data_IF_913795531285
#
_entry.id   IF_913795531285
#
_cell.length_a   1.000
_cell.length_b   1.000
_cell.length_c   1.000
_cell.angle_alpha   90.00
_cell.angle_beta   90.00
_cell.angle_gamma   90.00
#
_symmetry.space_group_name_H-M   'P 1'
#
loop_
_entity.id
_entity.type
_entity.pdbx_description
1 polymer ?
#
# COMPACT_ATOMS: atom_id res chain seq x y z
N UNK A 1 22.78 -57.68 31.39
CA UNK A 1 21.33 -58.67 30.95
C UNK A 1 20.37 -57.28 30.71
N UNK A 2 20.10 -55.97 29.96
CA UNK A 2 18.92 -56.05 28.89
C UNK A 2 17.78 -55.96 30.18
N UNK A 3 16.73 -55.04 29.72
CA UNK A 3 16.67 -53.51 28.43
C UNK A 3 15.77 -53.28 29.11
N UNK A 4 15.53 -52.17 28.90
CA UNK A 4 14.61 -50.75 28.06
C UNK A 4 13.34 -50.90 28.31
N UNK A 5 13.39 -49.78 29.58
CA UNK A 5 11.37 -49.22 29.27
C UNK A 5 11.76 -47.61 29.32
N UNK A 6 12.13 -47.20 28.02
CA UNK A 6 11.56 -46.76 27.09
C UNK A 6 9.88 -45.72 27.47
N UNK A 7 10.47 -44.45 27.92
CA UNK A 7 9.61 -43.08 27.93
C UNK A 7 10.00 -41.99 27.69
N UNK A 8 11.56 -41.52 27.07
CA UNK A 8 12.57 -40.17 27.19
C UNK A 8 12.68 -39.58 25.61
N UNK A 9 11.69 -39.86 24.61
CA UNK A 9 11.63 -39.53 23.30
C UNK A 9 10.24 -39.03 22.51
N UNK A 10 9.65 -38.68 23.57
CA UNK A 10 8.61 -38.63 22.52
C UNK A 10 7.44 -37.03 22.44
N UNK A 11 8.83 -35.67 22.33
CA UNK A 11 8.06 -34.63 22.70
C UNK A 11 8.67 -34.37 20.96
N UNK A 12 8.85 -34.70 19.98
CA UNK A 12 9.35 -34.12 18.50
C UNK A 12 8.62 -34.55 17.85
N UNK A 13 8.11 -33.58 16.91
CA UNK A 13 7.39 -34.03 15.58
C UNK A 13 5.45 -33.75 15.55
N UNK A 14 4.97 -32.99 16.29
CA UNK A 14 3.71 -32.77 16.10
C UNK A 14 3.42 -31.24 15.24
N UNK A 15 4.75 -31.31 13.89
CA UNK A 15 4.87 -30.04 13.43
C UNK A 15 3.56 -30.65 11.97
N UNK A 16 2.52 -30.37 12.07
CA UNK A 16 1.65 -30.17 10.49
C UNK A 16 0.28 -29.72 10.89
N UNK A 17 -0.22 -28.73 10.26
CA UNK A 17 -1.51 -27.86 10.29
C UNK A 17 -2.04 -26.92 11.84
N UNK A 18 -0.63 -25.42 11.16
CA UNK A 18 -1.69 -23.97 11.71
C UNK A 18 -2.05 -23.89 10.30
N UNK A 19 -3.18 -24.53 9.59
CA UNK A 19 -4.18 -24.10 9.09
C UNK A 19 -4.37 -22.54 9.85
N UNK A 20 -3.66 -21.10 10.09
CA UNK A 20 -4.01 -19.73 9.53
C UNK A 20 -5.33 -19.19 8.91
N UNK A 21 -5.67 -19.88 8.21
CA UNK A 21 -6.22 -19.37 7.06
C UNK A 21 -7.62 -18.57 7.49
N UNK A 22 -7.43 -17.56 8.46
CA UNK A 22 -8.02 -16.64 8.89
C UNK A 22 -7.66 -15.22 8.81
N UNK A 23 -8.65 -14.55 7.48
CA UNK A 23 -8.61 -13.36 7.54
C UNK A 23 -9.30 -12.22 9.14
N UNK A 24 -8.54 -11.69 9.20
CA UNK A 24 -8.41 -10.87 10.25
C UNK A 24 -7.94 -9.55 10.44
N UNK A 25 -8.94 -8.77 10.71
CA UNK A 25 -8.62 -7.43 10.63
C UNK A 25 -7.43 -6.69 11.72
N UNK A 26 -6.63 -6.29 11.92
CA UNK A 26 -5.79 -4.88 12.42
C UNK A 26 -5.91 -5.20 14.23
N UNK A 27 -4.49 -5.52 14.65
CA UNK A 27 -4.38 -4.91 16.06
C UNK A 27 -2.94 -4.92 16.11
N UNK A 28 -2.29 -3.57 16.38
CA UNK A 28 -0.81 -3.33 17.12
C UNK A 28 0.33 -3.35 16.64
N UNK A 29 1.04 -2.42 16.60
CA UNK A 29 2.65 -2.25 16.04
C UNK A 29 3.43 -2.48 14.56
N UNK A 30 3.20 -1.04 14.17
CA UNK A 30 4.47 -0.88 13.28
C UNK A 30 5.43 -1.72 12.42
N UNK A 31 4.11 -2.68 12.23
CA UNK A 31 4.92 -3.91 11.26
C UNK A 31 6.07 -3.33 10.22
N UNK A 32 7.12 -3.52 10.24
CA UNK A 32 7.81 -3.43 9.35
C UNK A 32 7.53 -3.41 7.64
N UNK A 33 7.05 -2.50 7.07
CA UNK A 33 6.15 -2.56 5.22
C UNK A 33 7.21 -3.32 4.61
N UNK A 34 6.89 -4.52 4.39
CA UNK A 34 7.95 -5.18 3.97
C UNK A 34 8.40 -4.56 2.66
N UNK A 35 7.65 -3.99 1.61
CA UNK A 35 7.84 -3.04 0.60
C UNK A 35 8.23 -4.49 -0.65
N UNK A 36 9.72 -5.29 -0.50
CA UNK A 36 9.40 -5.93 -1.68
C UNK A 36 8.54 -7.15 -1.72
N UNK A 37 7.82 -7.52 -0.98
CA UNK A 37 6.41 -8.42 -0.96
C UNK A 37 5.19 -7.58 -1.40
N UNK A 38 5.25 -6.40 -0.87
CA UNK A 38 3.74 -5.42 -1.28
C UNK A 38 3.97 -4.94 -2.75
N UNK A 39 5.28 -4.75 -3.88
CA UNK A 39 5.74 -4.48 -5.03
C UNK A 39 4.99 -5.99 -5.81
N UNK A 40 5.74 -7.24 -5.27
CA UNK A 40 5.30 -7.98 -6.27
C UNK A 40 3.60 -8.19 -6.00
N UNK A 41 2.85 -7.81 -5.06
CA UNK A 41 1.41 -7.79 -4.97
C UNK A 41 0.79 -7.00 -5.87
N UNK A 42 0.95 -5.98 -6.20
CA UNK A 42 0.99 -4.67 -7.33
C UNK A 42 0.62 -5.11 -8.29
N UNK A 43 0.82 -6.65 -8.65
CA UNK A 43 1.50 -7.56 -10.12
C UNK A 43 0.09 -8.42 -10.07
N UNK A 44 -0.62 -8.53 -9.10
CA UNK A 44 -1.63 -9.62 -8.78
C UNK A 44 -2.86 -8.89 -9.13
N UNK A 45 -3.89 -9.58 -8.80
CA UNK A 45 -5.48 -9.50 -8.70
C UNK A 45 -5.61 -7.56 -7.85
N UNK A 46 -6.99 -6.80 -8.11
CA UNK A 46 -7.59 -5.82 -7.38
C UNK A 46 -7.40 -5.89 -6.16
N UNK A 47 -7.66 -7.60 -5.35
CA UNK A 47 -7.99 -7.16 -3.97
C UNK A 47 -6.19 -7.30 -3.51
N UNK A 48 -5.33 -7.76 -4.55
CA UNK A 48 -3.83 -8.16 -3.78
C UNK A 48 -3.47 -6.58 -4.22
N UNK A 49 -3.79 -5.53 -5.16
CA UNK A 49 -3.27 -4.36 -5.19
C UNK A 49 -3.58 -3.56 -4.46
N UNK A 50 -4.96 -3.69 -3.37
CA UNK A 50 -5.72 -2.87 -2.92
C UNK A 50 -4.78 -3.27 -1.41
N UNK A 51 -4.57 -4.16 -0.83
CA UNK A 51 -4.30 -4.80 0.31
C UNK A 51 -2.36 -4.12 0.59
N UNK A 52 -2.07 -4.35 -1.06
CA UNK A 52 -0.60 -3.89 -1.04
C UNK A 52 -0.30 -2.01 -1.16
N UNK A 53 -1.38 -2.00 -1.63
CA UNK A 53 -1.38 -0.17 -1.48
C UNK A 53 -1.62 0.51 -0.34
N UNK A 54 -2.53 -0.13 0.60
CA UNK A 54 -2.97 0.04 2.15
C UNK A 54 -1.74 -0.21 2.43
N UNK A 55 -1.43 -1.17 2.64
CA UNK A 55 0.34 -1.69 3.38
C UNK A 55 1.23 -0.49 3.22
N UNK A 56 1.30 -0.22 1.87
CA UNK A 56 2.31 0.79 1.51
C UNK A 56 2.54 2.31 2.15
N UNK A 57 0.79 2.47 1.60
CA UNK A 57 0.19 4.07 3.08
C UNK A 57 0.48 3.78 4.25
N UNK A 58 0.11 2.86 4.78
CA UNK A 58 0.94 3.10 6.38
C UNK A 58 2.29 2.62 6.65
N UNK A 59 3.25 2.59 5.78
CA UNK A 59 4.66 2.39 5.61
C UNK A 59 4.95 3.83 5.57
N UNK A 60 4.37 4.66 5.06
CA UNK A 60 4.47 6.07 4.38
C UNK A 60 5.65 6.29 4.15
N UNK A 61 6.47 6.84 4.85
CA UNK A 61 8.22 7.38 4.17
C UNK A 61 9.13 6.05 3.79
N UNK A 62 8.91 5.36 4.54
CA UNK A 62 9.43 3.58 4.26
C UNK A 62 9.25 3.00 3.41
N UNK A 63 7.99 3.54 2.49
CA UNK A 63 7.89 2.83 1.36
C UNK A 63 7.87 3.93 -0.23
N UNK A 64 9.03 4.45 0.20
CA UNK A 64 9.32 5.66 -0.98
C UNK A 64 9.63 4.49 -2.17
N UNK A 65 10.88 3.16 -2.11
CA UNK A 65 11.07 2.16 -3.01
C UNK A 65 10.30 1.85 -3.77
N UNK A 66 8.80 1.76 -3.89
CA UNK A 66 7.74 1.28 -4.42
C UNK A 66 6.82 2.34 -5.05
N UNK A 67 7.44 3.61 -5.25
CA UNK A 67 6.40 4.88 -5.59
C UNK A 67 6.80 4.70 -7.27
N UNK A 68 7.62 3.96 -7.97
CA UNK A 68 7.98 3.78 -9.02
C UNK A 68 6.51 2.53 -9.87
N UNK A 69 6.56 1.81 -8.57
CA UNK A 69 5.39 0.37 -8.71
C UNK A 69 3.70 1.05 -8.96
N UNK A 70 3.79 2.23 -7.80
CA UNK A 70 2.36 2.77 -7.32
C UNK A 70 1.98 3.36 -8.41
N UNK A 71 2.96 4.10 -9.56
CA UNK A 71 2.31 5.38 -10.17
C UNK A 71 1.52 4.45 -11.27
N UNK A 72 1.81 3.76 -12.24
CA UNK A 72 1.08 2.95 -13.01
C UNK A 72 -0.57 3.05 -12.62
N UNK A 73 -0.70 2.41 -11.01
CA UNK A 73 -2.29 2.14 -10.68
C UNK A 73 -2.98 3.50 -10.51
N UNK A 74 -2.38 4.56 -10.58
CA UNK A 74 -2.94 5.85 -10.82
C UNK A 74 -3.86 5.92 -11.97
N UNK A 75 -3.70 4.87 -13.11
CA UNK A 75 -4.09 4.78 -14.11
C UNK A 75 -5.57 3.42 -14.57
N UNK A 76 -5.21 3.07 -13.10
CA UNK A 76 -5.94 0.97 -12.99
C UNK A 76 -7.70 1.80 -13.49
N UNK A 77 -8.03 1.26 -14.24
CA UNK A 77 -10.00 1.16 -14.35
C UNK A 77 -10.16 1.45 -13.55
N UNK A 78 -10.16 0.47 -12.08
CA UNK A 78 -10.37 0.31 -10.81
C UNK A 78 -10.54 1.03 -10.14
N UNK A 79 -11.37 2.47 -10.13
CA UNK A 79 -11.93 3.49 -9.19
C UNK A 79 -10.93 3.23 -7.74
N UNK A 80 -11.38 2.48 -6.89
CA UNK A 80 -10.77 2.17 -6.05
C UNK A 80 -9.03 2.19 -5.67
N UNK A 81 -8.63 1.20 -6.95
CA UNK A 81 -6.89 0.81 -7.19
C UNK A 81 -6.79 2.78 -7.29
N UNK A 82 -6.89 3.41 -8.31
CA UNK A 82 -6.54 4.44 -8.98
C UNK A 82 -6.92 5.31 -7.23
N UNK A 83 -7.88 5.63 -6.11
CA UNK A 83 -7.76 6.56 -5.20
C UNK A 83 -6.75 5.51 -4.36
N UNK A 84 -6.49 4.10 -3.87
CA UNK A 84 -5.92 3.83 -3.10
C UNK A 84 -4.56 4.14 -3.52
N UNK A 85 -3.91 3.94 -4.60
CA UNK A 85 -2.75 4.54 -5.37
C UNK A 85 -2.11 6.11 -4.90
N UNK A 86 -3.36 7.38 -4.88
CA UNK A 86 -3.39 8.62 -5.01
C UNK A 86 -2.93 8.51 -3.48
N UNK A 87 -4.03 8.18 -2.38
CA UNK A 87 -3.30 8.04 -0.79
C UNK A 87 -1.77 7.08 -0.96
N UNK A 88 -1.92 6.25 -1.37
CA UNK A 88 -0.01 5.62 -0.89
C UNK A 88 1.04 6.84 -1.10
N UNK A 89 0.60 7.35 -2.38
CA UNK A 89 1.62 8.87 -2.58
C UNK A 89 1.75 9.62 -1.79
N UNK A 90 0.55 9.89 -1.13
CA UNK A 90 0.05 11.02 -0.26
C UNK A 90 0.94 10.60 0.94
N UNK A 91 0.80 9.30 1.46
CA UNK A 91 1.18 8.76 2.99
C UNK A 91 3.35 9.07 2.85
N UNK A 92 3.36 8.57 1.44
CA UNK A 92 4.83 8.42 1.22
C UNK A 92 5.72 9.95 1.49
N UNK A 93 4.54 10.78 0.81
CA UNK A 93 4.77 12.13 0.61
C UNK A 93 6.22 12.70 -0.05
N UNK A 94 7.25 13.71 0.37
CA UNK A 94 7.99 13.95 -0.67
C UNK A 94 8.62 13.26 -1.52
N UNK A 95 9.11 12.49 -1.17
CA UNK A 95 10.04 10.95 -1.96
C UNK A 95 8.93 11.08 -3.35
N UNK A 96 7.48 10.61 -3.35
CA UNK A 96 6.49 10.87 -4.41
C UNK A 96 6.64 11.44 -5.30
N UNK A 97 7.50 12.27 -5.67
CA UNK A 97 7.34 13.78 -6.37
C UNK A 97 8.12 13.43 -8.03
N UNK A 98 8.02 12.19 -8.27
CA UNK A 98 8.20 11.82 -9.35
C UNK A 98 6.66 11.31 -9.91
N UNK A 99 5.65 10.92 -9.01
CA UNK A 99 3.72 11.03 -9.57
C UNK A 99 3.34 12.06 -9.79
N UNK A 100 4.44 13.40 -9.48
CA UNK A 100 3.14 15.10 -9.44
C UNK A 100 2.97 14.81 -10.89
N UNK A 101 3.28 14.15 -12.00
CA UNK A 101 2.68 14.45 -13.68
C UNK A 101 1.60 13.68 -13.86
N UNK A 102 1.10 12.03 -13.38
CA UNK A 102 0.25 11.58 -13.15
C UNK A 102 -1.05 12.13 -12.12
N UNK A 103 -0.38 12.38 -10.83
CA UNK A 103 -1.34 12.71 -9.83
C UNK A 103 -2.36 14.26 -10.59
N UNK A 104 -1.30 14.95 -11.47
CA UNK A 104 -2.01 16.26 -12.19
C UNK A 104 -3.26 15.59 -12.88
N UNK A 105 -2.96 14.47 -13.80
CA UNK A 105 -4.02 14.52 -14.71
C UNK A 105 -5.22 13.76 -14.10
N UNK A 106 -4.77 12.66 -12.57
CA UNK A 106 -5.81 12.45 -11.87
C UNK A 106 -6.89 13.44 -11.19
N UNK A 107 -6.46 14.34 -11.04
CA UNK A 107 -7.26 15.56 -10.94
C UNK A 107 -8.64 15.85 -11.62
N UNK A 108 -8.45 15.35 -12.78
CA UNK A 108 -9.63 15.92 -13.78
C UNK A 108 -10.19 14.39 -13.79
N UNK A 109 -9.86 13.18 -12.80
CA UNK A 109 -10.66 12.33 -13.06
C UNK A 109 -12.26 11.85 -12.69
N UNK A 110 -13.09 11.02 -13.48
CA UNK A 110 -14.49 11.53 -12.79
C UNK A 110 -14.91 11.59 -11.78
N UNK A 111 -14.55 10.37 -11.26
CA UNK A 111 -14.66 10.49 -9.53
C UNK A 111 -14.05 11.64 -8.67
N UNK A 112 -14.69 12.59 -8.21
CA UNK A 112 -14.19 13.62 -7.26
C UNK A 112 -13.58 12.95 -6.22
N UNK A 113 -14.03 11.89 -5.63
CA UNK A 113 -13.42 11.47 -4.23
C UNK A 113 -11.57 11.03 -4.58
N UNK A 114 -11.61 10.94 -6.02
CA UNK A 114 -10.06 9.86 -6.25
C UNK A 114 -9.33 11.32 -7.05
N UNK A 115 -10.14 12.34 -7.25
CA UNK A 115 -9.76 13.83 -7.54
C UNK A 115 -9.25 14.66 -6.59
N UNK A 116 -10.14 14.61 -5.54
CA UNK A 116 -9.79 15.23 -4.04
C UNK A 116 -8.41 14.59 -3.75
N UNK A 117 -8.40 13.29 -3.63
CA UNK A 117 -7.43 12.71 -3.39
C UNK A 117 -6.07 12.89 -3.91
N UNK A 118 -6.06 13.11 -5.52
CA UNK A 118 -4.83 13.61 -6.14
C UNK A 118 -4.21 15.07 -5.77
N UNK A 119 -4.98 15.55 -5.56
CA UNK A 119 -5.30 17.16 -4.75
C UNK A 119 -3.95 17.23 -3.53
N UNK A 120 -4.58 15.94 -2.45
CA UNK A 120 -4.15 15.90 -1.51
C UNK A 120 -2.84 15.43 -1.45
N UNK A 121 -2.31 14.51 -2.25
CA UNK A 121 -1.48 14.01 -2.13
C UNK A 121 -0.74 14.63 -2.90
N UNK A 122 -0.05 15.28 -3.99
CA UNK A 122 0.42 16.55 -4.62
C UNK A 122 0.57 17.70 -3.33
N UNK A 123 -0.34 18.07 -2.53
CA UNK A 123 0.02 18.92 -1.47
C UNK A 123 0.95 17.91 -0.20
N UNK A 124 1.00 16.88 -0.33
CA UNK A 124 1.82 16.30 0.50
C UNK A 124 2.89 16.09 0.22
N UNK A 125 3.17 15.51 -1.25
CA UNK A 125 4.47 15.69 -2.35
C UNK A 125 4.93 16.66 -2.29
N UNK A 126 4.82 18.29 -2.41
CA UNK A 126 5.03 19.16 -2.72
C UNK A 126 4.11 20.29 -1.99
N UNK A 127 4.30 20.39 -0.44
CA UNK A 127 3.87 21.64 0.13
C UNK A 127 3.91 22.46 -0.22
N UNK A 128 5.01 23.20 -0.64
CA UNK A 128 5.50 24.45 -1.09
C UNK A 128 4.93 24.54 -2.92
N UNK A 129 4.21 23.92 -3.43
CA UNK A 129 3.49 24.13 -4.54
C UNK A 129 2.27 24.74 -4.77
N UNK A 130 2.36 25.96 -5.14
CA UNK A 130 1.05 26.47 -5.00
C UNK A 130 -0.27 25.86 -5.84
N UNK A 131 0.29 25.06 -7.02
CA UNK A 131 -0.22 24.44 -7.84
C UNK A 131 -1.66 23.48 -7.45
N UNK A 132 -1.50 22.52 -6.86
CA UNK A 132 -2.72 21.81 -5.90
C UNK A 132 -3.98 22.75 -5.11
N UNK A 133 -3.22 24.13 -4.56
CA UNK A 133 -4.05 24.89 -4.36
C UNK A 133 -4.47 25.40 -5.51
N UNK A 134 -4.22 26.23 -6.16
CA UNK A 134 -4.97 26.92 -7.67
C UNK A 134 -5.67 26.32 -8.37
N UNK A 135 -5.63 25.55 -8.96
CA UNK A 135 -6.35 24.30 -9.76
C UNK A 135 -7.76 24.30 -8.73
N UNK A 136 -8.48 23.61 -8.02
CA UNK A 136 -9.15 24.05 -6.82
C UNK A 136 -9.84 25.39 -7.13
N UNK A 137 -9.24 26.69 -7.26
CA UNK A 137 -9.61 27.80 -7.67
C UNK A 137 -10.28 28.75 -9.07
N UNK A 138 -9.84 27.35 -10.04
CA UNK A 138 -10.70 27.69 -11.28
C UNK A 138 -11.63 27.29 -12.01
N UNK A 139 -12.22 26.43 -10.75
CA UNK A 139 -13.15 25.49 -11.66
C UNK A 139 -14.89 26.50 -11.24
N UNK A 140 -14.83 27.81 -10.72
CA UNK A 140 -16.10 28.74 -10.85
C UNK A 140 -16.59 29.27 -12.37
#
# INVERSE_FOLDING_TARGET
MISRIAYQGAIAAVSLLLLTAGCGKSEDAAKAVDVPAQVAQLKGGTDAQANALSELAAGGPNSASAVKDIIPLLKSDDTVIRRLAAYALCQIGPAAKAALPDLKALMQDADMSTATTAINAMNAIDPSSTEGVKVLNVTQ
#
